data_IF_515891728429
#
_entry.id   IF_515891728429
#
_cell.length_a   1.000
_cell.length_b   1.000
_cell.length_c   1.000
_cell.angle_alpha   90.00
_cell.angle_beta   90.00
_cell.angle_gamma   90.00
#
_symmetry.space_group_name_H-M   'P 1'
#
loop_
_entity.id
_entity.type
_entity.pdbx_description
1 polymer ?
#
# COMPACT_ATOMS: atom_id res chain seq x y z
N UNK A 1 -28.39 -7.07 3.16
CA UNK A 1 -27.01 -6.45 2.10
C UNK A 1 -25.82 -6.65 2.96
N UNK A 2 -25.36 -8.17 2.60
CA UNK A 2 -23.77 -9.18 3.62
C UNK A 2 -22.67 -7.81 3.26
N UNK A 3 -22.40 -7.27 3.94
CA UNK A 3 -20.82 -6.20 3.91
C UNK A 3 -20.17 -7.46 3.57
N UNK A 4 -19.77 -7.54 2.79
CA UNK A 4 -18.46 -8.87 1.96
C UNK A 4 -17.07 -8.39 2.98
N UNK A 5 -16.83 -9.67 3.95
CA UNK A 5 -15.80 -9.50 4.84
C UNK A 5 -14.82 -9.10 3.70
N UNK A 6 -13.85 -7.99 4.53
CA UNK A 6 -12.43 -7.34 3.67
C UNK A 6 -11.49 -8.79 3.68
N UNK A 7 -11.76 -9.83 4.20
CA UNK A 7 -10.85 -11.01 3.96
C UNK A 7 -10.90 -11.35 2.88
N UNK A 8 -12.63 -11.89 2.32
CA UNK A 8 -13.11 -12.34 0.99
C UNK A 8 -12.78 -11.73 0.33
N UNK A 9 -13.04 -10.26 -0.03
CA UNK A 9 -12.32 -9.62 -0.69
C UNK A 9 -11.28 -9.42 -0.97
N UNK A 10 -9.72 -9.84 -0.14
CA UNK A 10 -8.70 -9.98 -0.58
C UNK A 10 -8.31 -11.44 -1.39
N UNK A 11 -9.14 -12.43 -0.93
CA UNK A 11 -9.32 -13.70 -1.07
C UNK A 11 -9.91 -13.56 -2.69
N UNK A 12 -10.89 -13.12 -3.14
CA UNK A 12 -11.20 -13.12 -4.26
C UNK A 12 -10.21 -12.11 -5.15
N UNK A 13 -10.01 -11.17 -5.02
CA UNK A 13 -8.80 -10.56 -5.79
C UNK A 13 -7.40 -11.04 -5.81
N UNK A 14 -7.03 -11.82 -5.01
CA UNK A 14 -5.48 -12.56 -4.79
C UNK A 14 -5.69 -13.98 -5.82
N UNK A 15 -6.91 -14.60 -5.97
CA UNK A 15 -7.40 -15.68 -7.18
C UNK A 15 -7.61 -15.29 -8.44
N UNK A 16 -8.29 -14.11 -8.71
CA UNK A 16 -8.18 -13.12 -9.56
C UNK A 16 -6.93 -13.06 -10.34
N UNK A 17 -6.12 -12.63 -9.63
CA UNK A 17 -4.80 -12.13 -9.85
C UNK A 17 -3.63 -13.50 -9.59
N UNK A 18 -3.98 -14.10 -9.46
CA UNK A 18 -2.92 -15.31 -9.42
C UNK A 18 -2.48 -16.13 -10.99
N UNK A 19 -3.62 -16.47 -11.80
CA UNK A 19 -2.63 -16.46 -12.98
C UNK A 19 -1.79 -15.32 -13.64
N UNK A 20 -1.92 -14.58 -13.43
CA UNK A 20 -0.80 -13.13 -14.05
C UNK A 20 0.19 -13.42 -13.01
N UNK A 21 0.17 -13.32 -11.94
CA UNK A 21 1.35 -13.26 -11.12
C UNK A 21 2.09 -14.46 -11.13
N UNK A 22 1.45 -16.01 -11.39
CA UNK A 22 2.17 -17.16 -11.83
C UNK A 22 1.69 -18.17 -10.23
N UNK A 23 1.03 -17.90 -9.49
CA UNK A 23 0.84 -18.21 -8.11
C UNK A 23 -0.58 -19.31 -8.54
N UNK A 24 -0.68 -20.15 -7.68
CA UNK A 24 -1.88 -21.10 -8.15
C UNK A 24 -3.39 -20.29 -6.77
N UNK A 25 -4.46 -21.19 -6.92
CA UNK A 25 -5.30 -21.01 -5.92
C UNK A 25 -4.66 -21.89 -4.53
N UNK A 26 -4.20 -22.52 -4.66
CA UNK A 26 -3.72 -23.49 -3.36
C UNK A 26 -2.76 -22.60 -2.92
N UNK A 27 -1.55 -22.07 -3.45
CA UNK A 27 -1.15 -21.08 -2.88
C UNK A 27 -1.38 -19.92 -1.83
N UNK A 28 -3.05 -19.09 -2.43
CA UNK A 28 -3.16 -17.86 -2.25
C UNK A 28 -4.31 -18.14 -1.15
N UNK A 29 -4.67 -19.66 -1.32
CA UNK A 29 -5.96 -20.30 -0.10
C UNK A 29 -4.72 -20.16 1.45
N UNK A 30 -3.53 -20.93 1.10
CA UNK A 30 -2.68 -21.50 2.11
C UNK A 30 -2.13 -20.47 2.53
N UNK A 31 -1.46 -19.86 1.95
CA UNK A 31 -0.54 -18.20 2.67
C UNK A 31 -1.65 -17.49 3.46
N UNK A 32 -3.16 -17.05 2.84
CA UNK A 32 -3.93 -16.49 3.72
C UNK A 32 -4.21 -17.30 5.01
N UNK A 33 -4.52 -18.70 5.11
CA UNK A 33 -4.32 -19.41 6.40
C UNK A 33 -3.45 -19.35 7.36
N UNK A 34 -2.26 -19.20 6.45
CA UNK A 34 -0.77 -19.11 7.56
C UNK A 34 -1.07 -17.83 8.11
N UNK A 35 -1.36 -16.74 7.72
CA UNK A 35 -1.29 -15.16 8.05
C UNK A 35 -2.38 -15.00 8.99
N UNK A 36 -3.88 -15.59 8.63
CA UNK A 36 -4.92 -15.61 9.72
C UNK A 36 -4.96 -16.70 10.98
N UNK A 37 -4.11 -17.38 10.86
CA UNK A 37 -3.71 -18.01 12.21
C UNK A 37 -2.59 -17.97 13.08
N UNK A 38 -1.49 -17.38 12.25
CA UNK A 38 -0.67 -16.77 12.50
C UNK A 38 -0.55 -15.55 13.55
N UNK A 39 -1.47 -13.92 13.16
CA UNK A 39 -1.75 -12.93 13.29
C UNK A 39 -2.77 -12.93 14.38
N UNK A 40 -3.55 -13.95 14.09
CA UNK A 40 -5.12 -13.86 14.65
C UNK A 40 -6.31 -13.16 13.51
N UNK A 41 -7.06 -14.28 13.17
CA UNK A 41 -8.05 -13.80 12.25
C UNK A 41 -9.09 -12.35 12.75
N UNK A 42 -9.25 -12.50 13.90
CA UNK A 42 -10.23 -11.44 14.48
C UNK A 42 -9.04 -10.16 14.03
N UNK A 43 -7.69 -10.01 14.63
CA UNK A 43 -7.28 -9.00 14.59
C UNK A 43 -6.62 -8.30 13.61
N UNK A 44 -6.50 -9.06 12.66
CA UNK A 44 -6.48 -8.42 10.56
C UNK A 44 -7.74 -8.07 10.41
N UNK A 45 -8.83 -8.59 10.96
CA UNK A 45 -10.06 -7.88 10.11
C UNK A 45 -10.13 -6.53 10.99
N UNK A 46 -9.97 -6.60 11.99
CA UNK A 46 -10.06 -5.09 12.97
C UNK A 46 -8.89 -4.26 12.24
N UNK A 47 -7.42 -4.62 11.83
CA UNK A 47 -6.86 -3.30 11.09
C UNK A 47 -7.39 -2.99 9.89
N UNK A 48 -8.04 -4.15 9.40
CA UNK A 48 -9.36 -3.29 7.96
C UNK A 48 -9.90 -2.44 7.94
N UNK A 49 -10.08 -2.69 9.35
CA UNK A 49 -11.24 -1.54 9.60
C UNK A 49 -10.67 -0.27 10.27
N UNK A 50 -9.86 -0.56 10.66
CA UNK A 50 -8.86 0.75 11.26
C UNK A 50 -8.02 1.94 10.47
N UNK A 51 -9.10 2.62 10.21
CA UNK A 51 -8.47 4.06 9.53
C UNK A 51 -7.89 5.50 10.59
N UNK A 52 -6.71 5.62 9.68
CA UNK A 52 -5.86 6.62 10.64
C UNK A 52 -7.53 8.23 10.49
N UNK A 53 -7.28 8.55 11.93
CA UNK A 53 -8.65 9.81 12.04
C UNK A 53 -7.99 10.95 11.79
N UNK A 54 -8.63 11.61 10.67
CA UNK A 54 -8.09 13.05 10.56
C UNK A 54 -7.19 12.65 8.99
N UNK A 55 -7.25 11.67 8.45
CA UNK A 55 -6.48 11.50 7.29
C UNK A 55 -7.88 11.57 6.38
N UNK A 56 -7.35 12.52 5.12
CA UNK A 56 -8.14 12.48 3.72
C UNK A 56 -8.37 11.03 3.57
N UNK A 57 -7.51 10.39 3.55
CA UNK A 57 -7.41 9.01 3.12
C UNK A 57 -8.05 7.82 3.83
N UNK A 58 -8.23 6.99 3.13
CA UNK A 58 -8.53 5.87 3.68
C UNK A 58 -7.37 5.33 4.02
N UNK A 59 -6.43 5.92 4.09
CA UNK A 59 -5.13 4.90 4.86
C UNK A 59 -5.28 4.34 6.30
N UNK A 60 -4.94 3.01 5.98
CA UNK A 60 -5.15 2.45 7.42
C UNK A 60 -3.74 2.56 8.43
N UNK A 61 -4.25 1.96 9.68
CA UNK A 61 -2.65 2.94 10.26
C UNK A 61 -1.71 1.76 10.30
N UNK A 62 -2.19 0.58 10.50
CA UNK A 62 -1.34 -1.32 10.31
C UNK A 62 -1.32 -1.35 8.45
N UNK A 63 0.05 -1.02 8.14
CA UNK A 63 0.30 -1.88 6.66
C UNK A 63 -0.71 -2.80 6.44
N UNK A 64 -0.51 -4.22 7.35
CA UNK A 64 -1.79 -5.35 7.17
C UNK A 64 -3.22 -4.82 6.82
N UNK A 65 -3.48 -3.82 7.37
CA UNK A 65 -4.92 -3.67 7.17
C UNK A 65 -5.06 -2.45 5.71
N UNK A 66 -3.90 -2.52 5.37
CA UNK A 66 -3.87 -1.95 3.68
C UNK A 66 -3.97 -2.84 2.73
N UNK A 67 -2.80 -3.71 3.04
CA UNK A 67 -3.07 -5.15 2.31
C UNK A 67 -3.92 -5.72 1.85
N UNK A 68 -4.91 -5.71 2.89
CA UNK A 68 -6.09 -6.39 3.15
C UNK A 68 -7.40 -6.03 2.72
N UNK A 69 -7.36 -4.52 2.85
CA UNK A 69 -8.27 -3.44 2.07
C UNK A 69 -8.04 -3.25 0.65
N UNK A 70 -7.23 -3.37 0.13
CA UNK A 70 -6.68 -3.13 -1.43
C UNK A 70 -6.15 -3.92 -1.76
N UNK A 71 -6.19 -4.59 -2.20
CA UNK A 71 -6.02 -5.74 -3.20
C UNK A 71 -5.14 -5.70 -4.20
N UNK A 72 -4.16 -5.00 -4.39
CA UNK A 72 -3.44 -4.89 -6.07
C UNK A 72 -2.21 -6.37 -6.37
N UNK A 73 -1.23 -6.30 -6.84
CA UNK A 73 -0.05 -7.50 -7.54
C UNK A 73 0.56 -6.88 -6.04
N UNK A 74 1.50 -6.19 -6.02
CA UNK A 74 2.20 -5.83 -4.82
C UNK A 74 1.92 -6.13 -3.43
N UNK A 75 0.41 -5.87 -3.19
CA UNK A 75 -0.50 -6.42 -1.69
C UNK A 75 -0.75 -8.22 -1.96
N UNK A 76 -1.15 -8.18 -2.84
CA UNK A 76 -0.93 -9.55 -2.62
C UNK A 76 0.46 -10.75 -2.69
N UNK A 77 1.53 -10.02 -3.58
CA UNK A 77 3.08 -10.26 -3.34
C UNK A 77 3.43 -10.38 -1.73
N UNK A 78 2.91 -9.10 -0.96
CA UNK A 78 3.45 -8.95 0.46
C UNK A 78 2.79 -10.33 1.18
N UNK A 79 1.71 -10.41 0.90
CA UNK A 79 0.97 -11.69 1.89
C UNK A 79 1.46 -12.84 1.29
N UNK A 80 1.70 -13.15 0.13
CA UNK A 80 2.02 -13.98 0.07
C UNK A 80 3.50 -14.47 0.27
N UNK A 81 4.27 -13.74 0.17
CA UNK A 81 6.08 -13.42 1.32
C UNK A 81 5.92 -13.57 2.70
N UNK A 82 4.73 -12.91 3.26
CA UNK A 82 4.70 -12.96 4.93
C UNK A 82 4.49 -14.01 4.91
N UNK A 83 3.55 -14.93 4.38
CA UNK A 83 3.38 -16.40 4.55
C UNK A 83 4.40 -17.47 4.54
N UNK A 84 5.98 -17.33 3.78
CA UNK A 84 6.52 -18.09 3.34
C UNK A 84 7.27 -17.78 4.52
N UNK A 85 7.55 -16.61 5.04
CA UNK A 85 8.67 -16.31 5.55
C UNK A 85 8.10 -16.66 7.17
N UNK A 86 6.33 -16.75 7.36
CA UNK A 86 5.91 -17.04 9.17
C UNK A 86 6.26 -18.52 8.73
N UNK A 87 5.93 -19.27 7.53
CA UNK A 87 6.41 -21.00 7.41
C UNK A 87 7.75 -21.08 7.94
N UNK A 88 8.67 -20.35 7.32
CA UNK A 88 10.20 -20.53 7.78
C UNK A 88 10.18 -20.78 9.06
N UNK A 89 9.93 -19.87 10.48
CA UNK A 89 9.78 -19.50 11.41
C UNK A 89 9.12 -20.06 12.74
N UNK A 90 8.03 -20.92 11.80
CA UNK A 90 7.20 -21.83 12.44
C UNK A 90 7.50 -22.39 13.69
N UNK A 91 8.53 -23.10 13.66
CA UNK A 91 9.02 -24.08 14.41
C UNK A 91 9.96 -23.44 15.33
N UNK A 92 10.42 -21.96 15.45
CA UNK A 92 11.17 -21.33 15.83
C UNK A 92 10.90 -20.76 17.26
N UNK A 93 11.39 -20.61 18.28
CA UNK A 93 11.21 -20.15 19.79
C UNK A 93 11.17 -18.82 19.78
N UNK A 94 11.46 -17.99 19.00
CA UNK A 94 11.61 -16.65 18.29
C UNK A 94 9.77 -16.46 17.72
N UNK A 95 9.40 -17.26 17.38
CA UNK A 95 7.93 -17.03 16.51
C UNK A 95 7.23 -16.11 17.29
N UNK A 96 6.80 -15.82 18.65
CA UNK A 96 5.67 -14.93 19.46
C UNK A 96 6.03 -13.49 19.79
N UNK A 97 7.59 -13.55 19.67
CA UNK A 97 8.25 -12.33 19.39
C UNK A 97 7.95 -11.94 17.90
N UNK A 98 8.44 -12.32 17.01
CA UNK A 98 8.11 -12.17 15.64
C UNK A 98 6.65 -11.50 15.48
N UNK A 99 5.44 -12.42 16.01
CA UNK A 99 4.65 -12.18 15.73
C UNK A 99 3.85 -10.94 16.62
N UNK A 100 4.49 -10.54 17.92
CA UNK A 100 4.20 -9.27 18.44
C UNK A 100 5.03 -8.42 17.79
N UNK A 101 6.36 -8.42 17.28
CA UNK A 101 6.63 -7.12 16.09
C UNK A 101 6.31 -6.58 15.08
N UNK A 102 5.54 -8.16 14.15
CA UNK A 102 4.91 -7.71 13.05
C UNK A 102 3.56 -6.60 13.65
N UNK A 103 3.12 -6.85 14.45
CA UNK A 103 1.70 -6.13 15.22
C UNK A 103 2.38 -4.64 15.26
N UNK A 104 3.33 -4.49 16.06
CA UNK A 104 3.63 -3.57 16.05
C UNK A 104 5.47 -2.50 15.55
N UNK A 105 6.13 -3.31 15.02
CA UNK A 105 6.79 -3.09 13.88
C UNK A 105 6.89 -3.09 12.76
N UNK A 106 5.61 -2.94 11.84
CA UNK A 106 5.43 -4.41 10.37
C UNK A 106 6.53 -4.16 9.80
N UNK A 107 7.23 -3.01 9.45
CA UNK A 107 8.00 -2.49 8.25
C UNK A 107 9.49 -2.95 8.56
N UNK A 108 9.81 -3.27 9.80
CA UNK A 108 11.21 -3.61 10.54
C UNK A 108 11.32 -5.14 10.64
N UNK A 109 10.32 -5.80 11.42
CA UNK A 109 10.31 -7.13 11.31
C UNK A 109 9.79 -7.80 10.02
N UNK A 110 9.55 -7.31 8.73
CA UNK A 110 8.95 -7.84 7.57
C UNK A 110 10.66 -8.11 7.07
N UNK A 111 11.28 -6.73 7.03
CA UNK A 111 12.63 -6.46 6.37
C UNK A 111 13.59 -7.50 7.10
N UNK A 112 13.32 -8.17 8.55
CA UNK A 112 14.23 -8.83 8.90
C UNK A 112 13.70 -10.36 8.44
N UNK A 113 12.47 -10.40 8.48
CA UNK A 113 11.80 -11.57 8.10
C UNK A 113 12.40 -12.05 6.43
N UNK A 114 12.53 -11.21 5.45
CA UNK A 114 12.78 -11.57 4.36
C UNK A 114 14.71 -11.55 4.21
N UNK A 115 15.33 -10.79 4.78
CA UNK A 115 16.51 -11.66 5.41
C UNK A 115 17.10 -12.65 5.80
N UNK A 116 15.88 -12.86 6.63
CA UNK A 116 16.42 -14.08 6.75
C UNK A 116 15.82 -15.65 6.18
N UNK A 117 14.91 -14.94 5.48
CA UNK A 117 14.28 -16.16 4.62
C UNK A 117 15.50 -16.33 3.17
N UNK A 118 16.37 -15.02 2.52
CA UNK A 118 17.08 -15.03 1.75
C UNK A 118 17.87 -15.91 2.37
N UNK A 119 18.76 -15.68 3.27
CA UNK A 119 19.91 -16.02 3.96
C UNK A 119 19.58 -17.96 4.37
N UNK A 120 18.24 -18.62 4.89
CA UNK A 120 17.92 -19.52 4.63
C UNK A 120 18.37 -20.84 3.57
N UNK A 121 18.14 -20.03 2.05
CA UNK A 121 18.59 -20.19 0.65
C UNK A 121 20.16 -20.32 0.55
N UNK A 122 20.89 -20.50 1.59
CA UNK A 122 22.24 -19.92 1.70
C UNK A 122 23.36 -20.31 2.43
N UNK A 123 22.07 -20.68 3.80
CA UNK A 123 23.09 -21.65 4.95
C UNK A 123 22.08 -22.81 5.47
N UNK A 124 23.03 -23.81 5.89
CA UNK A 124 22.97 -25.26 6.10
C UNK A 124 21.86 -25.31 7.29
N UNK A 125 21.68 -24.16 7.78
CA UNK A 125 20.74 -24.04 8.97
C UNK A 125 19.92 -23.22 9.40
N UNK A 126 18.74 -22.83 9.50
CA UNK A 126 17.53 -21.80 9.57
C UNK A 126 18.35 -21.00 10.52
N UNK A 127 18.04 -18.91 10.00
CA UNK A 127 18.48 -18.05 10.98
C UNK A 127 17.78 -18.07 11.71
N UNK A 128 18.35 -18.07 12.92
CA UNK A 128 18.00 -17.50 14.44
C UNK A 128 17.48 -15.76 14.37
N UNK A 129 16.28 -15.68 14.69
CA UNK A 129 15.63 -14.44 14.93
C UNK A 129 16.03 -13.78 16.30
N UNK A 130 16.38 -12.90 16.71
CA UNK A 130 16.04 -12.13 17.80
C UNK A 130 17.26 -12.81 18.28
N UNK A 131 18.55 -13.31 18.21
CA UNK A 131 19.88 -13.92 19.06
C UNK A 131 20.07 -12.85 20.41
N UNK A 132 20.49 -13.59 21.24
CA UNK A 132 20.72 -12.75 22.46
C UNK A 132 22.15 -12.09 22.71
N UNK A 133 22.80 -10.66 22.35
CA UNK A 133 23.70 -10.51 22.27
C UNK A 133 24.05 -9.98 23.99
N UNK A 134 25.37 -9.24 23.91
CA UNK A 134 26.10 -8.95 25.50
C UNK A 134 25.34 -7.02 25.69
N UNK A 135 25.07 -7.78 26.64
CA UNK A 135 24.52 -6.42 27.91
C UNK A 135 23.08 -6.93 27.75
N UNK A 136 22.45 -8.36 27.31
CA UNK A 136 20.75 -8.30 27.21
C UNK A 136 19.91 -7.96 26.21
N UNK A 137 20.63 -7.06 25.03
CA UNK A 137 20.68 -6.48 23.98
C UNK A 137 20.04 -8.32 23.20
N UNK A 138 19.51 -7.67 22.06
CA UNK A 138 18.82 -8.68 21.08
C UNK A 138 19.58 -8.14 20.05
N UNK A 139 19.87 -8.86 18.92
CA UNK A 139 20.32 -8.40 17.84
C UNK A 139 19.16 -9.05 16.85
N UNK A 140 19.53 -8.24 14.98
CA UNK A 140 18.22 -9.12 13.96
C UNK A 140 18.54 -10.44 14.01
N UNK A 141 19.64 -11.15 13.02
CA UNK A 141 19.64 -12.43 12.70
C UNK A 141 21.02 -12.61 13.41
N UNK A 142 20.73 -14.30 13.40
CA UNK A 142 22.25 -14.23 13.66
C UNK A 142 22.32 -16.08 12.11
N UNK A 143 23.14 -15.91 10.95
CA UNK A 143 23.20 -17.36 10.27
C UNK A 143 24.88 -17.71 10.46
N UNK A 144 24.85 -18.64 9.71
CA UNK A 144 26.29 -19.38 9.34
C UNK A 144 25.89 -19.81 8.02
N UNK A 145 27.01 -19.16 7.31
CA UNK A 145 27.24 -19.09 5.65
C UNK A 145 28.34 -19.64 5.29
N UNK A 146 28.21 -20.72 4.73
CA UNK A 146 29.92 -21.51 4.56
C UNK A 146 30.48 -21.29 5.54
N UNK A 147 29.96 -22.25 6.34
CA UNK A 147 31.06 -22.25 8.03
C UNK A 147 31.24 -20.55 8.43
N UNK A 148 30.63 -19.72 8.21
CA UNK A 148 31.33 -18.40 8.71
C UNK A 148 29.91 -17.89 9.05
N UNK A 149 30.16 -17.46 10.58
CA UNK A 149 29.27 -16.76 11.32
C UNK A 149 28.91 -15.57 11.25
N UNK A 150 27.63 -14.68 11.17
CA UNK A 150 27.55 -13.72 10.83
C UNK A 150 26.07 -13.01 11.98
N UNK A 151 26.39 -12.36 12.62
CA UNK A 151 25.61 -10.99 13.11
C UNK A 151 24.99 -9.97 12.07
N UNK A 152 23.60 -9.86 11.87
CA UNK A 152 23.37 -9.23 10.49
C UNK A 152 22.26 -8.17 11.31
N UNK A 153 22.31 -7.16 10.98
CA UNK A 153 21.44 -6.01 11.58
C UNK A 153 20.43 -5.03 10.25
N UNK A 154 19.16 -5.51 10.02
CA UNK A 154 18.06 -5.20 9.25
C UNK A 154 17.86 -3.75 9.33
N UNK A 155 18.15 -2.83 8.82
CA UNK A 155 18.41 -1.46 9.34
C UNK A 155 17.62 -0.93 7.64
N UNK A 156 16.01 -0.16 7.53
CA UNK A 156 15.48 0.52 6.86
C UNK A 156 15.83 1.38 7.12
N UNK A 157 16.50 2.26 5.89
CA UNK A 157 16.56 3.97 6.20
C UNK A 157 15.28 4.88 5.75
N UNK A 158 14.88 5.25 6.98
CA UNK A 158 13.99 6.16 6.75
C UNK A 158 14.58 7.42 6.38
N UNK A 159 14.26 7.61 5.05
CA UNK A 159 15.16 9.10 4.73
C UNK A 159 14.03 10.17 5.27
N UNK A 160 14.30 11.05 6.55
CA UNK A 160 13.55 12.01 7.02
C UNK A 160 14.03 12.80 5.64
N UNK A 161 13.69 13.07 4.82
CA UNK A 161 14.11 14.55 4.27
C UNK A 161 13.78 15.69 5.25
N UNK A 162 15.22 16.43 5.18
CA UNK A 162 15.18 17.31 5.84
C UNK A 162 14.29 18.40 5.83
N UNK A 163 13.66 18.89 6.32
CA UNK A 163 12.63 19.69 5.99
C UNK A 163 10.98 19.08 5.67
N UNK A 164 10.55 18.34 5.37
CA UNK A 164 9.47 17.18 5.49
C UNK A 164 9.06 17.04 7.10
N UNK A 165 7.72 18.32 7.32
CA UNK A 165 6.37 18.03 7.68
C UNK A 165 5.78 17.47 7.25
N UNK A 166 5.81 15.91 7.52
CA UNK A 166 4.50 15.25 7.06
C UNK A 166 3.44 16.05 7.13
N UNK A 167 3.11 16.61 8.04
CA UNK A 167 1.95 17.61 8.11
C UNK A 167 1.72 18.56 7.10
N UNK A 168 2.60 18.96 6.37
CA UNK A 168 2.31 19.81 5.29
C UNK A 168 1.61 19.48 3.92
N UNK A 169 2.87 18.22 3.73
CA UNK A 169 2.26 17.50 2.59
C UNK A 169 0.80 16.87 2.78
N UNK A 170 0.54 16.02 4.08
CA UNK A 170 -0.74 15.86 3.95
C UNK A 170 -1.84 16.63 4.15
N UNK A 171 -1.52 17.93 4.47
CA UNK A 171 -2.60 19.09 4.87
C UNK A 171 -2.78 19.72 2.67
N UNK A 172 -1.54 19.49 2.43
CA UNK A 172 -1.89 19.98 0.42
C UNK A 172 -2.92 18.61 0.13
N UNK A 173 -1.92 17.63 -0.10
CA UNK A 173 -3.17 16.33 -0.06
C UNK A 173 -4.43 16.37 -0.11
N UNK A 174 -4.54 16.91 1.37
CA UNK A 174 -6.12 16.78 1.94
C UNK A 174 -7.04 17.85 1.17
N UNK A 175 -6.36 19.19 1.20
CA UNK A 175 -7.03 19.48 0.61
C UNK A 175 -7.66 20.24 -0.68
N UNK A 176 -6.74 19.51 -1.60
CA UNK A 176 -6.65 19.08 -3.02
C UNK A 176 -7.86 18.08 -3.31
N UNK A 177 -7.60 16.98 -2.44
CA UNK A 177 -8.81 16.39 -2.45
C UNK A 177 -10.13 16.78 -2.33
N UNK A 178 -10.57 17.58 -1.24
CA UNK A 178 -11.66 18.34 -0.58
C UNK A 178 -11.74 19.19 -1.94
N UNK A 179 -11.16 19.58 -2.85
CA UNK A 179 -11.37 20.50 -3.76
C UNK A 179 -12.27 19.86 -4.99
N UNK A 180 -11.90 18.23 -5.42
CA UNK A 180 -12.28 17.08 -6.67
C UNK A 180 -13.33 16.43 -5.92
N UNK A 181 -13.64 16.50 -4.57
CA UNK A 181 -14.17 15.41 -3.96
C UNK A 181 -15.81 15.11 -4.29
N UNK A 182 -15.98 15.94 -4.85
CA UNK A 182 -17.86 16.23 -4.69
C UNK A 182 -18.17 16.13 -6.25
N UNK A 183 -17.06 16.04 -7.31
CA UNK A 183 -17.23 16.30 -9.30
C UNK A 183 -17.32 14.78 -9.57
N UNK A 184 -18.16 15.48 -10.77
CA UNK A 184 -18.82 14.10 -11.24
C UNK A 184 -17.18 13.51 -12.41
N UNK A 185 -16.18 14.15 -12.39
CA UNK A 185 -14.94 13.49 -13.17
C UNK A 185 -13.94 12.80 -11.97
N UNK A 186 -13.54 12.28 -12.43
CA UNK A 186 -11.51 12.06 -11.95
C UNK A 186 -10.89 12.64 -12.08
N UNK A 187 -10.29 13.37 -11.26
CA UNK A 187 -8.74 13.69 -11.61
C UNK A 187 -7.44 13.30 -10.91
N UNK A 188 -6.44 12.87 -11.75
CA UNK A 188 -5.35 13.08 -11.26
C UNK A 188 -4.17 14.98 -10.88
N UNK A 189 -3.91 14.74 -9.65
CA UNK A 189 -3.78 15.15 -9.17
C UNK A 189 -2.03 15.32 -8.49
N UNK A 190 -0.68 16.15 -9.16
CA UNK A 190 0.19 16.04 -8.97
C UNK A 190 0.66 17.37 -8.64
N UNK A 191 1.73 17.50 -7.57
CA UNK A 191 2.53 18.93 -6.60
C UNK A 191 3.80 18.25 -6.48
N UNK A 192 4.57 19.01 -7.33
CA UNK A 192 5.80 19.42 -7.26
C UNK A 192 6.32 20.40 -6.52
N UNK A 193 7.31 20.55 -5.42
CA UNK A 193 7.59 21.25 -4.30
C UNK A 193 9.30 21.46 -4.45
N UNK A 194 9.27 23.06 -4.93
CA UNK A 194 10.31 23.00 -5.23
C UNK A 194 11.07 23.92 -3.58
N UNK A 195 10.89 23.81 -2.85
CA UNK A 195 11.03 24.21 -1.50
C UNK A 195 9.03 24.06 -0.59
N UNK A 196 9.32 24.39 1.22
CA UNK A 196 8.02 23.97 1.76
C UNK A 196 7.38 25.38 1.82
N UNK A 197 6.38 25.01 1.33
CA UNK A 197 5.71 26.48 1.33
C UNK A 197 5.15 26.93 2.48
N UNK A 198 4.85 28.65 2.42
CA UNK A 198 4.01 29.31 3.39
C UNK A 198 2.86 29.32 3.39
N UNK A 199 2.14 29.53 4.52
CA UNK A 199 0.68 29.24 4.75
C UNK A 199 -0.54 30.05 3.06
N UNK A 200 0.66 31.09 2.80
CA UNK A 200 -0.15 31.72 1.84
C UNK A 200 0.13 31.06 0.46
N UNK A 201 1.35 30.33 0.57
CA UNK A 201 1.47 29.71 -0.83
C UNK A 201 0.93 28.47 -1.31
N UNK A 202 0.47 27.68 0.16
CA UNK A 202 -0.28 26.46 0.53
C UNK A 202 -1.69 27.26 -0.12
N UNK A 203 -2.25 27.76 0.12
CA UNK A 203 -3.66 28.34 -0.56
C UNK A 203 -3.32 28.85 -2.06
N UNK A 204 -2.60 29.34 -2.28
CA UNK A 204 -2.33 29.60 -3.51
C UNK A 204 -2.31 28.23 -4.36
N UNK A 205 -1.79 27.14 -4.07
CA UNK A 205 -0.90 26.04 -4.49
C UNK A 205 -2.68 25.36 -4.71
N UNK A 206 -3.21 25.45 -3.81
CA UNK A 206 -4.77 24.33 -3.16
C UNK A 206 -5.84 25.53 -4.58
N UNK A 207 -6.05 26.59 -4.67
CA UNK A 207 -6.64 27.09 -5.51
C UNK A 207 -5.96 27.19 -6.86
N UNK A 208 -4.89 26.48 -7.33
CA UNK A 208 -4.27 26.31 -8.45
C UNK A 208 -5.30 24.98 -8.85
N UNK A 209 -5.00 24.13 -7.98
CA UNK A 209 -5.56 23.09 -8.21
C UNK A 209 -6.97 23.57 -8.70
N UNK A 210 -7.76 24.04 -7.95
CA UNK A 210 -9.40 24.18 -8.34
C UNK A 210 -9.74 24.68 -9.32
N UNK A 211 -8.46 25.80 -9.70
CA UNK A 211 -8.99 26.75 -11.24
C UNK A 211 -8.61 25.63 -11.79
N UNK A 212 -7.76 24.85 -12.11
CA UNK A 212 -6.90 23.67 -13.21
C UNK A 212 -8.39 23.12 -13.36
N UNK A 213 -8.68 22.18 -12.08
CA UNK A 213 -10.06 21.28 -12.25
C UNK A 213 -11.31 21.79 -13.03
N UNK A 214 -11.68 23.03 -12.36
CA UNK A 214 -12.72 24.10 -13.08
C UNK A 214 -12.59 23.87 -14.44
N UNK A 215 -11.21 24.67 -15.08
CA UNK A 215 -10.66 24.21 -16.37
C UNK A 215 -11.10 23.10 -17.25
N UNK A 216 -10.45 21.77 -16.71
CA UNK A 216 -10.80 20.61 -17.17
C UNK A 216 -12.25 20.17 -16.92
N UNK A 217 -12.91 20.18 -16.47
CA UNK A 217 -14.48 20.11 -16.36
C UNK A 217 -15.38 20.57 -17.39
N UNK A 218 -15.14 21.93 -17.41
CA UNK A 218 -15.47 22.35 -18.61
C UNK A 218 -15.10 22.12 -19.84
N UNK A 219 -14.26 21.08 -20.27
CA UNK A 219 -13.67 20.62 -21.63
C UNK A 219 -14.44 18.79 -21.79
N UNK A 220 -14.94 18.93 -22.90
CA UNK A 220 -15.62 17.79 -23.55
C UNK A 220 -13.75 16.67 -23.33
N UNK A 221 -14.37 15.50 -22.44
CA UNK A 221 -13.46 14.53 -22.70
C UNK A 221 -14.35 13.19 -22.22
N UNK A 222 -14.49 12.05 -23.24
CA UNK A 222 -15.37 10.73 -23.46
C UNK A 222 -14.68 9.63 -23.05
N UNK A 223 -13.23 9.90 -21.88
CA UNK A 223 -12.68 8.98 -21.37
C UNK A 223 -11.81 8.34 -22.26
N UNK A 224 -11.47 8.86 -23.61
CA UNK A 224 -10.85 8.04 -25.01
C UNK A 224 -9.69 8.60 -24.85
N UNK A 225 -8.64 7.97 -25.28
CA UNK A 225 -7.39 8.07 -26.21
C UNK A 225 -6.54 9.31 -24.79
N UNK A 226 -5.54 10.17 -25.05
CA UNK A 226 -4.85 11.04 -24.18
C UNK A 226 -5.78 11.88 -23.73
N UNK A 227 -5.62 11.40 -21.63
CA UNK A 227 -6.65 12.46 -21.56
C UNK A 227 -5.98 14.36 -21.09
N UNK A 228 -6.92 15.25 -21.13
CA UNK A 228 -6.32 16.67 -20.97
C UNK A 228 -5.66 16.55 -19.92
N UNK A 229 -4.74 17.56 -19.76
CA UNK A 229 -3.76 18.26 -18.70
C UNK A 229 -3.38 19.87 -18.87
N UNK A 230 -3.83 20.35 -17.39
CA UNK A 230 -3.13 21.91 -17.20
C UNK A 230 -2.55 21.54 -16.32
N UNK A 231 -1.36 22.42 -16.49
CA UNK A 231 -0.37 22.94 -15.50
C UNK A 231 -0.45 24.19 -14.95
N UNK A 232 0.10 24.30 -13.59
CA UNK A 232 0.04 25.46 -13.28
C UNK A 232 1.94 25.84 -12.59
N UNK A 233 2.62 26.59 -12.99
CA UNK A 233 4.25 26.64 -13.19
C UNK A 233 4.05 28.45 -11.84
N UNK A 234 4.07 28.12 -10.46
CA UNK A 234 4.58 28.88 -9.42
C UNK A 234 5.90 29.01 -8.59
N UNK A 235 6.13 30.71 -7.58
CA UNK A 235 7.77 30.60 -7.93
C UNK A 235 8.13 29.40 -6.70
N UNK A 236 7.08 28.33 -5.83
CA UNK A 236 7.73 27.44 -5.13
C UNK A 236 6.75 26.27 -5.33
N UNK A 237 6.63 25.90 -6.40
CA UNK A 237 5.61 24.66 -6.85
C UNK A 237 4.92 24.51 -8.11
N UNK A 238 5.31 23.42 -8.55
CA UNK A 238 4.68 22.91 -9.93
C UNK A 238 3.56 22.39 -9.58
N UNK A 239 2.12 22.65 -10.26
CA UNK A 239 0.72 21.65 -10.26
C UNK A 239 0.60 21.49 -11.15
N UNK A 240 0.16 20.07 -11.36
CA UNK A 240 -0.06 19.46 -12.88
C UNK A 240 -1.82 18.44 -12.19
N UNK A 241 -3.00 19.22 -13.29
CA UNK A 241 -3.82 18.36 -12.82
C UNK A 241 -4.29 17.69 -14.53
N UNK A 242 -4.68 16.58 -14.27
CA UNK A 242 -5.29 15.59 -15.53
C UNK A 242 -6.74 15.03 -15.36
N UNK A 243 -7.10 15.02 -16.62
CA UNK A 243 -8.32 14.21 -16.02
C UNK A 243 -8.20 12.82 -15.90
N UNK A 244 -8.56 11.54 -15.59
CA UNK A 244 -8.58 10.10 -15.86
C UNK A 244 -9.95 9.24 -15.55
N UNK A 245 -9.91 8.13 -15.99
CA UNK A 245 -10.33 6.90 -15.06
C UNK A 245 -10.27 6.41 -14.82
N UNK A 246 -11.62 6.67 -13.88
CA UNK A 246 -11.43 5.55 -11.79
C UNK A 246 -10.53 4.31 -12.39
N UNK A 247 -9.80 4.13 -11.57
CA UNK A 247 -9.35 2.54 -11.06
C UNK A 247 -9.98 2.13 -10.05
N UNK A 248 -9.59 0.62 -10.35
CA UNK A 248 -10.42 -0.67 -9.55
C UNK A 248 -9.08 -0.74 -8.33
N UNK A 249 -9.89 -0.86 -7.04
CA UNK A 249 -8.62 -1.47 -6.02
C UNK A 249 -7.96 -2.20 -6.30
N UNK A 250 -6.51 -2.12 -5.76
CA UNK A 250 -5.16 -2.26 -6.42
C UNK A 250 -4.49 -2.04 -7.52
N UNK A 251 -5.31 -1.92 -8.52
CA UNK A 251 -4.80 -1.78 -9.53
C UNK A 251 -3.82 -0.37 -9.83
N UNK A 252 -2.79 -0.49 -10.39
CA UNK A 252 -2.04 0.34 -10.82
C UNK A 252 -2.32 1.58 -11.47
N UNK A 253 -2.14 2.55 -11.31
CA UNK A 253 -2.66 4.15 -11.90
C UNK A 253 -1.64 4.58 -12.35
N UNK A 254 -1.32 4.73 -13.94
CA UNK A 254 -0.47 5.71 -14.43
C UNK A 254 -0.79 7.39 -14.21
N UNK A 255 -0.19 8.00 -13.34
CA UNK A 255 -0.25 9.05 -13.19
C UNK A 255 -0.79 10.26 -14.18
N UNK A 256 -1.54 10.81 -14.83
CA UNK A 256 -1.91 11.40 -15.78
C UNK A 256 -1.37 12.94 -15.58
N UNK A 257 -0.13 13.18 -16.30
CA UNK A 257 0.66 14.42 -16.28
C UNK A 257 0.79 14.91 -16.92
N UNK A 258 0.95 16.95 -16.97
CA UNK A 258 0.89 17.45 -17.96
C UNK A 258 2.36 17.36 -18.68
N UNK A 259 2.66 17.16 -19.60
CA UNK A 259 3.96 16.98 -20.16
C UNK A 259 5.10 17.92 -20.14
N UNK A 260 5.31 19.22 -19.42
CA UNK A 260 5.89 20.03 -18.59
C UNK A 260 6.25 19.69 -16.96
N UNK A 261 5.14 19.36 -16.65
CA UNK A 261 5.46 18.62 -15.03
C UNK A 261 7.14 18.11 -14.99
N UNK A 262 7.68 18.46 -13.67
CA UNK A 262 8.67 17.99 -13.36
C UNK A 262 8.53 16.46 -13.23
N UNK A 263 9.52 15.68 -13.65
CA UNK A 263 10.23 14.42 -13.27
C UNK A 263 11.36 14.23 -12.60
N UNK A 264 11.59 13.49 -11.01
CA UNK A 264 12.17 13.52 -10.78
C UNK A 264 12.53 11.36 -10.47
N UNK A 265 13.45 11.30 -11.25
CA UNK A 265 14.20 9.78 -11.41
C UNK A 265 12.54 9.05 -12.00
N UNK A 266 12.75 7.78 -11.67
CA UNK A 266 11.61 7.05 -12.29
C UNK A 266 10.20 7.26 -11.12
N UNK A 267 9.56 8.05 -12.11
CA UNK A 267 8.38 8.77 -11.00
C UNK A 267 7.36 8.77 -9.82
N UNK A 268 7.28 9.60 -9.41
CA UNK A 268 7.16 10.14 -8.12
C UNK A 268 6.80 9.00 -6.85
N UNK A 269 7.51 9.47 -5.67
CA UNK A 269 7.40 8.71 -4.23
C UNK A 269 6.33 8.46 -3.41
N UNK A 270 5.19 9.29 -3.89
CA UNK A 270 4.01 9.08 -2.90
C UNK A 270 3.12 9.33 -4.55
N UNK A 271 2.21 7.73 -4.70
CA UNK A 271 0.78 7.43 -5.65
C UNK A 271 0.13 7.61 -4.32
N UNK A 272 -0.68 8.37 -4.29
CA UNK A 272 -2.17 8.30 -3.62
C UNK A 272 -3.49 8.40 -5.05
N UNK A 273 -3.51 6.87 -4.92
CA UNK A 273 -4.71 6.57 -6.20
C UNK A 273 -6.36 6.36 -4.82
N UNK A 274 -6.94 7.80 -4.80
CA UNK A 274 -8.07 7.58 -4.38
C UNK A 274 -9.20 7.25 -5.03
N UNK A 275 -9.46 6.16 -5.02
CA UNK A 275 -11.01 5.55 -5.04
C UNK A 275 -11.84 6.27 -3.96
N UNK A 276 -12.77 7.47 -4.07
CA UNK A 276 -13.97 6.91 -3.04
C UNK A 276 -14.95 6.22 -3.99
N UNK A 277 -15.14 4.95 -4.01
CA UNK A 277 -15.80 4.36 -4.97
C UNK A 277 -17.34 4.90 -4.51
N UNK A 278 -18.29 4.81 -5.01
CA UNK A 278 -19.83 5.42 -4.54
C UNK A 278 -20.28 4.27 -4.59
N UNK A 279 -21.44 4.14 -3.72
CA UNK A 279 -22.10 2.80 -3.48
C UNK A 279 -22.42 2.28 -4.70
N UNK A 280 -22.55 2.64 -5.68
CA UNK A 280 -23.62 2.15 -6.59
C UNK A 280 -22.39 1.45 -7.78
N UNK A 281 -21.09 1.43 -7.94
CA UNK A 281 -19.89 1.44 -7.87
C UNK A 281 -19.56 0.15 -7.29
N UNK A 282 -19.68 0.17 -6.29
CA UNK A 282 -19.32 -1.34 -5.24
C UNK A 282 -19.98 -2.32 -5.45
N UNK A 283 -21.56 -1.62 -6.06
CA UNK A 283 -22.49 -2.65 -6.49
C UNK A 283 -23.15 -3.28 -7.37
N UNK A 284 -22.00 -2.21 -8.81
CA UNK A 284 -21.83 -2.83 -10.06
C UNK A 284 -20.56 -3.87 -10.01
N UNK A 285 -19.43 -3.65 -9.01
CA UNK A 285 -18.48 -4.33 -9.24
C UNK A 285 -18.69 -6.19 -8.65
N UNK A 286 -19.59 -6.06 -7.48
CA UNK A 286 -20.26 -7.81 -7.20
C UNK A 286 -21.20 -7.89 -8.07
N UNK A 287 -22.00 -7.77 -8.97
CA UNK A 287 -22.99 -8.21 -9.97
C UNK A 287 -22.20 -8.76 -11.10
N UNK A 288 -20.71 -8.29 -11.44
CA UNK A 288 -20.09 -9.30 -12.38
C UNK A 288 -19.26 -10.95 -12.49
N UNK A 289 -19.38 -10.82 -10.84
CA UNK A 289 -18.97 -11.80 -10.39
C UNK A 289 -19.83 -13.18 -10.65
N UNK A 290 -19.53 -14.47 -11.06
CA UNK A 290 -19.81 -15.52 -10.97
C UNK A 290 -20.47 -15.96 -9.72
N UNK A 291 -21.93 -16.69 -9.58
CA UNK A 291 -21.91 -17.31 -8.54
C UNK A 291 -21.48 -18.51 -8.30
N UNK A 292 -20.07 -18.77 -8.01
CA UNK A 292 -19.16 -19.62 -7.74
C UNK A 292 -19.92 -20.65 -6.48
N UNK A 293 -19.95 -21.88 -7.20
CA UNK A 293 -20.54 -22.72 -6.52
C UNK A 293 -19.89 -23.34 -4.64
N UNK A 294 -20.36 -23.11 -3.89
CA UNK A 294 -19.80 -23.01 -2.97
C UNK A 294 -20.82 -24.41 -2.36
N UNK A 295 -20.32 -25.55 -2.86
CA UNK A 295 -21.12 -26.72 -3.03
C UNK A 295 -19.98 -27.13 -1.35
N UNK A 296 -20.64 -27.60 -0.46
CA UNK A 296 -20.68 -28.95 0.80
C UNK A 296 -18.67 -29.15 0.92
N UNK A 297 -18.09 -28.51 2.29
CA UNK A 297 -17.72 -29.64 3.12
C UNK A 297 -17.49 -29.32 4.25
N UNK A 298 -18.47 -29.35 5.18
CA UNK A 298 -18.47 -29.41 6.36
C UNK A 298 -18.26 -30.68 7.00
N UNK A 299 -16.66 -30.95 7.29
CA UNK A 299 -16.69 -31.85 8.78
C UNK A 299 -16.05 -31.13 9.85
#
# INVERSE_FOLDING_TARGET
MFKEEPLDRFRHRALALAPSMGFSAAQVNESLGIILNSLGAEWVSEQVDTIRRGDPLPIRVHPIGGLFATPGEPQVAEVLELAEYLRLVATSSALPEVLANLRAQYRSTLLQLAFAFRFAQLSEETPLLEPPVQGGRVGDLDVTVHGNRYLVECYAPMAKLKGESSDEVQWLTHRSIEVVKDRDRVFSIAIALDAMPSAAERKLIVRAVKRLADQLEAQDWDGTGFPPTRLYVGENATVSVGLTVPTGPGENHAAVLDRAFPRFGEEPTTLVAVRMATRAEILEFTRDTPPGEARDHVA
#
